data_IF_005348422046
#
_entry.id   IF_005348422046
#
_cell.length_a   1.000
_cell.length_b   1.000
_cell.length_c   1.000
_cell.angle_alpha   90.00
_cell.angle_beta   90.00
_cell.angle_gamma   90.00
#
_symmetry.space_group_name_H-M   'P 1'
#
loop_
_entity.id
_entity.type
_entity.pdbx_description
1 polymer ?
#
# COMPACT_ATOMS: atom_id res chain seq x y z
N UNK A 1 -18.82 9.13 -24.79
CA UNK A 1 -18.80 10.19 -24.00
C UNK A 1 -20.07 11.32 -24.16
N UNK A 2 -21.19 11.26 -24.53
CA UNK A 2 -21.19 12.86 -25.41
C UNK A 2 -20.75 13.03 -26.85
N UNK A 3 -20.74 11.78 -27.39
CA UNK A 3 -19.87 11.91 -28.40
C UNK A 3 -18.22 11.49 -28.87
N UNK A 4 -17.59 11.96 -28.06
CA UNK A 4 -16.02 11.44 -27.80
C UNK A 4 -15.73 10.25 -27.53
N UNK A 5 -14.66 9.94 -27.97
CA UNK A 5 -14.48 8.67 -28.15
C UNK A 5 -13.53 8.50 -26.35
N UNK A 6 -13.07 7.98 -25.68
CA UNK A 6 -11.73 7.76 -24.53
C UNK A 6 -11.83 6.48 -24.50
N UNK A 7 -10.31 6.20 -24.04
CA UNK A 7 -9.73 4.76 -24.01
C UNK A 7 -8.09 5.63 -22.88
N UNK A 8 -7.98 4.33 -21.60
CA UNK A 8 -7.40 4.11 -20.78
C UNK A 8 -6.39 3.32 -20.68
N UNK A 9 -5.32 3.85 -20.66
CA UNK A 9 -3.76 3.30 -20.50
C UNK A 9 -4.03 2.75 -19.72
N UNK A 10 -3.01 1.02 -19.72
CA UNK A 10 -2.67 0.32 -18.68
C UNK A 10 -1.31 1.25 -17.72
N UNK A 11 -1.89 0.75 -16.43
CA UNK A 11 -1.35 1.40 -15.69
C UNK A 11 -0.04 0.33 -14.95
N UNK A 12 1.41 0.43 -14.91
CA UNK A 12 2.27 -0.31 -14.47
C UNK A 12 2.14 -0.09 -12.94
N UNK A 13 1.94 -1.00 -11.64
CA UNK A 13 2.07 -0.62 -10.59
C UNK A 13 3.29 -1.44 -9.86
N UNK A 14 3.42 -1.43 -8.83
CA UNK A 14 4.01 -2.09 -7.77
C UNK A 14 3.24 -3.89 -6.91
N UNK A 15 3.72 -4.80 -6.87
CA UNK A 15 2.81 -5.83 -6.46
C UNK A 15 2.81 -5.18 -5.00
N UNK A 16 1.32 -5.91 -4.16
CA UNK A 16 0.97 -5.72 -3.12
C UNK A 16 2.23 -6.41 -2.18
N UNK A 17 2.95 -6.03 -1.02
CA UNK A 17 3.95 -6.61 -0.76
C UNK A 17 4.87 -5.70 0.54
N UNK A 18 5.94 -6.27 0.77
CA UNK A 18 6.70 -5.94 2.49
C UNK A 18 8.36 -5.84 1.25
N UNK A 19 9.15 -4.30 1.37
CA UNK A 19 10.24 -4.37 0.33
C UNK A 19 10.71 -3.50 1.69
N UNK A 20 11.97 -4.17 1.75
CA UNK A 20 13.07 -3.42 2.43
C UNK A 20 14.06 -2.57 1.77
N UNK A 21 14.51 -1.88 2.18
CA UNK A 21 15.19 -0.82 1.65
C UNK A 21 16.14 -0.10 2.39
N UNK A 22 17.71 0.87 2.01
CA UNK A 22 18.12 1.48 2.78
C UNK A 22 18.11 2.91 2.55
N UNK A 23 17.92 3.69 3.17
CA UNK A 23 17.69 5.35 2.44
C UNK A 23 19.26 5.71 2.41
N UNK A 24 19.03 7.01 1.89
CA UNK A 24 20.80 7.91 2.10
C UNK A 24 20.58 7.70 3.35
N UNK A 25 20.11 8.42 4.37
CA UNK A 25 20.52 9.00 5.74
C UNK A 25 21.33 7.33 6.56
N UNK A 26 20.83 6.20 5.99
CA UNK A 26 21.57 5.25 6.69
C UNK A 26 20.51 4.30 7.58
N UNK A 27 19.31 5.29 7.74
CA UNK A 27 17.94 4.65 8.07
C UNK A 27 17.59 2.86 7.36
N UNK A 28 17.15 2.14 7.82
CA UNK A 28 16.61 0.78 7.67
C UNK A 28 14.86 0.93 7.30
N UNK A 29 14.71 1.01 6.49
CA UNK A 29 12.81 0.65 6.10
C UNK A 29 12.24 -0.39 5.69
N UNK A 30 11.43 -0.93 5.71
CA UNK A 30 10.56 -1.84 5.22
C UNK A 30 9.15 -0.67 4.72
N UNK A 31 8.85 -0.70 3.71
CA UNK A 31 7.68 -0.41 3.03
C UNK A 31 6.71 -1.61 2.47
N UNK A 32 5.57 -1.27 3.57
CA UNK A 32 4.11 -2.39 2.87
C UNK A 32 3.38 -1.70 2.59
N UNK A 33 3.33 -1.69 1.18
CA UNK A 33 2.49 -1.79 0.11
C UNK A 33 1.32 -2.65 0.31
N UNK A 34 0.20 -2.45 0.53
CA UNK A 34 -1.00 -3.54 0.75
C UNK A 34 -1.78 -3.05 -0.62
N UNK A 35 -2.35 -4.03 -0.40
CA UNK A 35 -3.98 -4.46 -1.74
C UNK A 35 -5.01 -3.77 -0.89
N UNK A 36 -5.17 -3.70 -0.04
CA UNK A 36 -6.22 -3.61 0.71
C UNK A 36 -5.48 -2.54 2.37
N UNK A 37 -6.17 -1.76 2.38
CA UNK A 37 -5.58 -1.38 4.01
C UNK A 37 -5.05 0.27 3.47
N UNK A 38 -4.39 0.62 4.23
CA UNK A 38 -3.50 2.31 4.73
C UNK A 38 -2.03 1.69 4.63
N UNK A 39 -1.35 1.94 3.45
CA UNK A 39 0.43 1.66 3.62
C UNK A 39 0.60 2.40 4.91
N UNK A 40 1.81 1.63 4.89
CA UNK A 40 2.34 2.70 6.39
C UNK A 40 3.94 1.63 6.09
N UNK A 41 5.07 2.19 7.12
CA UNK A 41 6.34 2.05 6.89
C UNK A 41 7.00 1.64 8.61
N UNK A 42 7.95 0.77 8.00
CA UNK A 42 8.62 -0.08 9.48
C UNK A 42 9.78 0.97 9.28
N UNK A 43 10.57 1.06 10.27
CA UNK A 43 12.12 1.86 10.23
C UNK A 43 12.32 0.81 11.51
N UNK A 44 13.88 1.01 11.47
CA UNK A 44 15.25 1.15 12.48
C UNK A 44 15.93 1.77 11.76
N UNK A 45 16.24 2.32 12.69
CA UNK A 45 17.57 3.53 13.46
C UNK A 45 18.72 2.67 13.71
N UNK A 46 19.69 2.18 13.31
CA UNK A 46 20.76 1.45 13.33
C UNK A 46 21.68 2.08 14.70
N UNK A 47 21.46 3.12 14.85
CA UNK A 47 22.16 4.01 15.98
C UNK A 47 21.29 3.90 17.23
N UNK A 48 20.21 4.10 17.77
CA UNK A 48 19.24 4.00 18.71
C UNK A 48 18.83 2.50 18.73
N UNK A 49 19.19 1.60 17.92
CA UNK A 49 18.70 0.40 17.87
C UNK A 49 16.74 0.35 18.32
N UNK A 50 16.13 1.38 17.46
CA UNK A 50 14.81 1.35 18.43
C UNK A 50 13.91 1.03 16.82
N UNK A 51 12.78 -0.19 17.01
CA UNK A 51 11.80 -0.19 15.74
C UNK A 51 10.60 0.97 15.91
N UNK A 52 10.33 1.80 14.59
CA UNK A 52 9.43 2.18 14.72
C UNK A 52 8.63 2.04 13.33
N UNK A 53 7.23 2.14 13.82
CA UNK A 53 6.25 1.49 12.96
C UNK A 53 5.63 3.32 12.65
N UNK A 54 5.65 3.81 10.98
CA UNK A 54 5.19 5.26 10.75
C UNK A 54 3.83 4.82 9.85
N UNK A 55 2.17 5.16 10.23
CA UNK A 55 1.05 5.51 9.92
C UNK A 55 1.30 7.14 9.21
N UNK A 56 0.88 7.83 8.48
CA UNK A 56 0.97 8.90 7.94
C UNK A 56 1.60 10.22 8.67
N UNK A 57 3.14 9.89 8.41
CA UNK A 57 3.82 10.38 9.11
C UNK A 57 4.02 10.74 10.77
N UNK A 58 3.05 10.05 11.46
CA UNK A 58 3.15 9.30 12.87
C UNK A 58 4.35 8.15 13.11
N UNK A 59 5.37 8.36 14.05
CA UNK A 59 6.09 7.56 14.40
C UNK A 59 5.13 6.69 15.64
N UNK A 60 5.07 5.51 15.85
CA UNK A 60 4.41 4.43 16.99
C UNK A 60 5.74 3.30 17.09
N UNK A 61 5.61 2.88 18.28
CA UNK A 61 6.35 1.75 18.82
C UNK A 61 6.37 0.16 17.89
N UNK A 62 6.88 -0.42 17.28
CA UNK A 62 6.56 -1.82 17.04
C UNK A 62 6.49 -2.78 17.74
N UNK A 63 6.99 -2.97 19.50
CA UNK A 63 6.64 -3.47 20.33
C UNK A 63 5.35 -3.35 20.74
N UNK A 64 4.33 -2.44 20.76
CA UNK A 64 3.23 -2.05 21.55
C UNK A 64 2.21 -2.67 19.92
N UNK A 65 2.69 -2.66 18.82
CA UNK A 65 1.55 -3.68 18.09
C UNK A 65 2.03 -4.49 18.06
N UNK A 66 2.99 -5.13 18.40
CA UNK A 66 3.31 -6.68 18.10
C UNK A 66 2.78 -7.60 19.70
N UNK A 67 2.64 -6.84 20.71
CA UNK A 67 2.00 -7.02 21.72
C UNK A 67 0.48 -6.96 21.47
N UNK A 68 0.07 -5.87 20.88
CA UNK A 68 -1.42 -5.52 20.46
C UNK A 68 -1.76 -7.51 19.46
N UNK A 69 -1.06 -7.90 18.48
CA UNK A 69 -0.71 -8.64 17.99
C UNK A 69 -0.77 -10.20 18.01
N UNK A 70 -0.60 -10.12 19.46
CA UNK A 70 -0.08 -11.47 20.75
C UNK A 70 0.97 -12.37 19.91
N UNK A 71 1.74 -11.44 19.80
CA UNK A 71 3.27 -11.49 19.17
C UNK A 71 4.23 -11.89 21.14
N UNK A 72 4.18 -13.02 21.62
CA UNK A 72 4.37 -12.69 22.87
C UNK A 72 5.91 -12.65 23.22
N UNK A 73 6.73 -11.86 24.33
CA UNK A 73 8.36 -11.12 24.50
C UNK A 73 8.71 -12.48 24.19
N UNK A 74 8.82 -13.62 24.21
CA UNK A 74 9.62 -14.59 23.61
C UNK A 74 9.76 -14.97 22.05
N UNK A 75 9.09 -14.85 21.24
CA UNK A 75 9.22 -14.78 20.05
C UNK A 75 9.97 -13.47 19.50
N UNK A 76 9.89 -12.27 20.03
CA UNK A 76 10.41 -11.02 19.95
C UNK A 76 11.81 -11.52 20.46
N UNK A 77 12.21 -12.27 21.13
CA UNK A 77 13.92 -12.41 21.88
C UNK A 77 14.17 -13.40 21.32
N UNK A 78 13.83 -14.30 20.67
CA UNK A 78 14.32 -14.96 19.60
C UNK A 78 14.80 -14.68 18.39
N UNK A 79 13.95 -13.36 17.93
CA UNK A 79 14.56 -12.99 16.16
C UNK A 79 15.58 -11.17 16.92
N UNK A 80 15.10 -10.88 18.14
CA UNK A 80 15.52 -9.53 18.40
C UNK A 80 17.12 -9.61 19.21
N UNK A 81 17.06 -10.44 20.14
CA UNK A 81 17.91 -10.53 21.22
C UNK A 81 17.20 -9.93 22.24
N UNK A 82 17.78 -10.19 23.77
CA UNK A 82 17.55 -9.59 24.91
C UNK A 82 17.83 -7.74 24.60
N UNK A 83 18.75 -7.94 24.64
CA UNK A 83 19.39 -6.01 24.08
C UNK A 83 18.09 -5.41 24.16
N UNK A 84 17.89 -5.66 22.28
CA UNK A 84 17.04 -5.16 21.65
C UNK A 84 15.79 -5.32 21.82
N UNK A 85 15.54 -5.78 22.61
CA UNK A 85 13.34 -5.99 23.19
C UNK A 85 13.47 -5.38 24.26
N UNK A 86 14.61 -5.10 25.46
CA UNK A 86 14.64 -4.17 26.34
C UNK A 86 14.65 -2.78 25.99
N UNK A 87 14.90 -2.34 24.81
CA UNK A 87 15.80 -0.95 24.16
C UNK A 87 14.47 -0.82 23.85
N UNK A 88 13.54 -1.59 22.61
CA UNK A 88 12.37 -1.25 23.02
C UNK A 88 11.06 -1.57 23.56
N UNK A 89 10.91 -2.29 24.08
CA UNK A 89 10.37 -1.95 25.56
C UNK A 89 10.41 -0.89 26.64
N UNK A 90 11.41 -0.01 26.65
CA UNK A 90 11.46 0.40 27.33
C UNK A 90 10.40 2.25 27.45
N UNK A 91 9.42 2.42 28.40
CA UNK A 91 8.74 3.23 28.39
C UNK A 91 7.54 3.04 27.01
N UNK A 92 7.39 1.86 26.57
CA UNK A 92 6.26 1.10 25.70
C UNK A 92 4.74 0.79 26.36
N UNK A 93 5.05 0.64 27.80
CA UNK A 93 3.96 0.35 28.61
C UNK A 93 3.25 1.49 28.76
N UNK A 94 3.75 2.83 28.62
CA UNK A 94 3.36 4.08 29.60
C UNK A 94 2.49 4.61 28.75
N UNK A 95 2.62 4.23 26.87
CA UNK A 95 2.25 5.07 25.48
C UNK A 95 1.31 4.00 24.92
N UNK A 96 1.37 2.51 25.54
CA UNK A 96 0.41 1.85 24.40
C UNK A 96 -0.96 2.90 24.27
N UNK A 97 -1.62 2.64 25.42
CA UNK A 97 -2.84 3.20 24.97
C UNK A 97 -3.00 4.26 24.32
N UNK A 98 -2.93 5.38 24.63
CA UNK A 98 -2.17 6.62 23.63
C UNK A 98 -1.52 6.01 22.37
N UNK A 99 -1.34 5.58 21.79
CA UNK A 99 -0.53 4.57 20.34
C UNK A 99 -1.28 4.45 19.99
N UNK A 100 -2.30 3.39 20.41
CA UNK A 100 -3.10 2.66 19.58
C UNK A 100 -4.59 3.53 19.74
N UNK A 101 -4.99 4.11 19.85
CA UNK A 101 -5.80 5.33 19.87
C UNK A 101 -5.55 5.87 18.60
N UNK A 102 -4.30 6.60 18.83
CA UNK A 102 -3.95 7.17 17.71
C UNK A 102 -4.00 6.44 16.49
N UNK A 103 -3.27 5.16 16.37
CA UNK A 103 -3.40 4.15 15.00
C UNK A 103 -4.90 4.11 14.61
N UNK A 104 -5.95 3.92 15.94
CA UNK A 104 -7.28 3.58 15.06
C UNK A 104 -7.88 4.83 14.87
N UNK A 105 -7.70 5.84 15.38
CA UNK A 105 -8.12 7.31 14.83
C UNK A 105 -7.98 7.19 13.08
N UNK A 106 -6.50 6.63 12.86
CA UNK A 106 -6.15 7.24 11.74
C UNK A 106 -6.38 6.36 10.60
N UNK A 107 -7.22 4.98 11.35
CA UNK A 107 -7.55 3.54 9.93
C UNK A 107 -8.95 3.79 9.78
N UNK A 108 -9.45 4.53 11.21
CA UNK A 108 -10.68 4.49 10.92
C UNK A 108 -11.62 5.77 10.51
N UNK A 109 -10.81 7.15 10.65
CA UNK A 109 -11.23 8.40 11.35
C UNK A 109 -12.39 8.65 11.52
N UNK A 110 -12.05 8.23 12.99
CA UNK A 110 -13.28 8.45 14.08
C UNK A 110 -12.14 8.25 15.49
N UNK A 111 -12.76 8.51 16.36
CA UNK A 111 -12.76 8.18 17.72
C UNK A 111 -13.31 7.16 18.19
N UNK A 112 -12.72 6.21 19.26
CA UNK A 112 -13.09 4.93 19.55
C UNK A 112 -14.25 5.17 20.81
N UNK A 113 -15.13 4.43 20.65
CA UNK A 113 -16.37 4.79 22.24
C UNK A 113 -15.33 3.94 23.31
N UNK A 114 -14.28 2.86 23.63
CA UNK A 114 -13.78 2.61 24.38
C UNK A 114 -12.33 2.04 23.55
N UNK A 115 -11.14 1.38 24.88
CA UNK A 115 -10.45 0.71 24.40
C UNK A 115 -10.18 -0.76 23.89
N UNK A 116 -11.61 -0.97 24.66
CA UNK A 116 -11.44 -2.68 24.27
C UNK A 116 -11.86 -2.73 22.60
N UNK A 117 -12.42 -1.51 22.05
CA UNK A 117 -13.25 -1.53 20.94
C UNK A 117 -12.03 -1.20 19.98
N UNK A 118 -10.74 -0.22 20.78
CA UNK A 118 -9.30 -0.40 19.95
C UNK A 118 -8.77 -1.59 19.69
N UNK A 119 -8.47 -2.42 20.55
CA UNK A 119 -8.12 -3.78 20.90
C UNK A 119 -8.56 -4.38 19.73
N UNK A 120 -10.02 -4.97 19.86
CA UNK A 120 -10.04 -5.44 18.49
C UNK A 120 -10.58 -5.64 17.00
N UNK A 121 -11.01 -4.22 17.28
CA UNK A 121 -10.87 -3.23 15.45
C UNK A 121 -9.39 -3.50 15.15
N UNK A 122 -8.59 -3.49 15.72
CA UNK A 122 -7.21 -3.13 15.26
C UNK A 122 -6.61 -4.30 14.90
N UNK A 123 -6.65 -5.13 16.06
CA UNK A 123 -6.31 -6.88 15.77
C UNK A 123 -7.01 -7.62 14.47
N UNK A 124 -8.30 -7.25 14.62
CA UNK A 124 -8.98 -7.66 13.24
C UNK A 124 -8.50 -7.07 11.78
N UNK A 125 -8.36 -5.32 11.84
CA UNK A 125 -8.04 -4.81 11.07
C UNK A 125 -6.30 -5.17 10.19
N UNK A 126 -5.37 -5.62 10.72
CA UNK A 126 -4.15 -6.21 10.75
C UNK A 126 -4.35 -7.98 10.65
N UNK A 127 -5.15 -8.86 10.94
CA UNK A 127 -5.28 -9.91 10.42
C UNK A 127 -6.01 -10.31 9.54
N UNK A 128 -7.40 -9.25 9.01
CA UNK A 128 -8.29 -9.63 7.74
C UNK A 128 -8.23 -8.67 7.20
N UNK A 129 -7.92 -7.32 7.01
CA UNK A 129 -7.94 -6.46 6.13
C UNK A 129 -6.54 -5.62 5.28
N UNK A 130 -5.68 -6.09 6.23
CA UNK A 130 -4.39 -5.72 5.55
C UNK A 130 -3.87 -6.42 4.73
N UNK A 131 -4.44 -7.22 3.30
CA UNK A 131 -3.74 -7.44 2.46
C UNK A 131 -2.58 -7.62 1.40
N UNK A 132 -1.76 -8.52 1.32
CA UNK A 132 -0.44 -8.78 0.23
C UNK A 132 -0.20 -9.73 -0.18
N UNK A 133 0.86 -9.85 -1.20
CA UNK A 133 0.56 -11.11 -2.45
C UNK A 133 1.46 -11.67 -1.84
N UNK A 134 1.42 -13.17 -1.64
CA UNK A 134 1.94 -14.42 -0.95
C UNK A 134 3.30 -14.54 -1.58
N UNK A 135 3.24 -15.01 -2.62
CA UNK A 135 4.24 -14.93 -3.67
C UNK A 135 5.77 -14.23 -3.40
N UNK A 136 4.98 -12.47 -3.79
CA UNK A 136 6.27 -11.28 -3.23
C UNK A 136 6.54 -11.10 -1.84
N UNK A 137 6.00 -11.49 -1.55
CA UNK A 137 6.53 -11.99 0.61
C UNK A 137 6.82 -12.89 0.65
N UNK A 138 7.12 -14.30 -0.42
CA UNK A 138 7.71 -15.23 -0.32
C UNK A 138 9.72 -14.76 -0.50
N UNK A 139 9.60 -14.24 -1.76
CA UNK A 139 10.65 -13.58 -2.28
C UNK A 139 11.15 -12.84 -1.57
N UNK A 140 10.53 -11.95 -1.01
CA UNK A 140 11.40 -10.38 -0.20
C UNK A 140 11.74 -11.15 1.32
N UNK A 141 10.15 -12.26 2.29
CA UNK A 141 10.67 -12.16 3.59
C UNK A 141 11.15 -14.05 3.81
N UNK A 142 11.28 -14.94 2.61
CA UNK A 142 11.64 -16.23 2.47
C UNK A 142 9.82 -16.77 2.89
N UNK A 143 9.08 -16.38 3.60
CA UNK A 143 8.14 -17.14 3.68
C UNK A 143 6.46 -16.32 3.10
N UNK A 144 5.38 -17.16 3.05
CA UNK A 144 4.54 -17.14 2.37
C UNK A 144 3.60 -16.09 3.47
N UNK A 145 2.85 -14.77 3.08
CA UNK A 145 2.02 -14.06 4.13
C UNK A 145 1.18 -13.42 2.81
N UNK A 146 -0.43 -13.69 3.37
CA UNK A 146 -1.80 -12.98 2.85
C UNK A 146 -2.19 -11.99 3.46
N UNK A 147 -1.47 -11.73 4.63
CA UNK A 147 -1.70 -11.01 5.75
C UNK A 147 -0.86 -10.06 6.54
N UNK A 148 -0.62 -8.76 6.89
CA UNK A 148 0.18 -8.28 7.83
C UNK A 148 0.61 -8.40 8.75
N UNK A 149 0.44 -9.45 9.21
CA UNK A 149 -0.25 -10.27 11.19
C UNK A 149 1.20 -9.94 11.45
N UNK A 150 0.76 -10.47 12.93
CA UNK A 150 2.17 -10.02 13.97
C UNK A 150 3.40 -10.81 13.59
N UNK A 151 3.07 -12.21 12.75
CA UNK A 151 4.45 -13.23 11.94
C UNK A 151 4.89 -12.40 10.97
N UNK A 152 4.31 -11.85 10.59
CA UNK A 152 4.68 -11.24 9.42
C UNK A 152 5.63 -9.27 9.28
N UNK A 153 4.92 -8.94 10.54
CA UNK A 153 5.86 -8.21 11.02
C UNK A 153 7.21 -8.42 11.83
N UNK A 154 7.25 -9.58 12.38
CA UNK A 154 8.12 -10.11 13.13
C UNK A 154 9.27 -10.24 11.80
N UNK A 155 9.23 -10.72 10.89
CA UNK A 155 9.56 -11.67 10.03
C UNK A 155 10.24 -10.43 9.06
N UNK A 156 9.48 -9.32 8.71
CA UNK A 156 10.10 -8.02 7.94
C UNK A 156 11.24 -7.25 9.39
N UNK A 157 11.03 -7.39 10.64
CA UNK A 157 11.63 -7.14 11.35
C UNK A 157 13.23 -7.59 11.73
N UNK A 158 13.00 -8.97 11.74
CA UNK A 158 14.19 -9.45 11.31
C UNK A 158 15.21 -9.57 9.88
N UNK A 159 14.34 -8.90 9.01
CA UNK A 159 14.99 -8.36 7.58
C UNK A 159 15.94 -7.88 7.95
N UNK A 160 15.10 -6.35 8.37
CA UNK A 160 16.14 -5.06 9.01
C UNK A 160 16.90 -5.23 9.67
N UNK A 161 17.21 -6.71 10.51
CA UNK A 161 18.44 -6.98 11.35
C UNK A 161 19.48 -7.28 10.22
N UNK A 162 18.93 -8.40 9.68
CA UNK A 162 19.87 -9.05 8.91
C UNK A 162 20.29 -8.01 7.77
N UNK A 163 19.89 -7.58 7.29
CA UNK A 163 20.32 -6.05 6.50
C UNK A 163 21.55 -4.94 7.09
N UNK A 164 21.23 -4.96 8.18
CA UNK A 164 21.97 -4.29 9.37
C UNK A 164 23.18 -4.61 9.73
N UNK A 165 23.19 -6.16 9.76
CA UNK A 165 24.64 -6.95 9.42
C UNK A 165 25.00 -7.17 8.40
N UNK A 166 24.38 -6.82 7.31
CA UNK A 166 25.48 -7.02 5.94
C UNK A 166 24.79 -8.67 5.64
N UNK A 167 23.87 -9.63 6.55
CA UNK A 167 23.87 -10.98 6.02
C UNK A 167 22.57 -11.26 5.29
N UNK A 168 21.86 -10.00 5.12
CA UNK A 168 20.97 -9.70 4.06
C UNK A 168 20.80 -8.79 2.61
N UNK A 169 20.64 -8.53 1.81
CA UNK A 169 20.54 -7.51 0.99
C UNK A 169 19.43 -6.79 0.86
N UNK A 170 19.02 -5.50 0.73
CA UNK A 170 17.60 -4.40 0.19
C UNK A 170 17.30 -5.23 -0.65
N UNK A 171 15.90 -5.45 -0.64
CA UNK A 171 15.17 -5.14 -2.21
C UNK A 171 15.31 -4.65 -3.31
N UNK A 172 15.44 -5.05 -4.51
CA UNK A 172 15.26 -4.42 -5.55
C UNK A 172 13.58 -3.85 -6.33
N UNK A 173 13.41 -2.97 -5.63
CA UNK A 173 11.82 -2.55 -5.94
C UNK A 173 11.73 -2.08 -7.29
N UNK A 174 12.83 -1.61 -7.99
CA UNK A 174 12.72 -1.95 -9.66
C UNK A 174 12.68 -3.08 -10.39
N UNK A 175 12.46 -4.11 -10.12
CA UNK A 175 12.53 -5.46 -10.52
C UNK A 175 11.03 -5.26 -11.20
N UNK A 176 11.14 -6.23 -12.41
CA UNK A 176 9.60 -6.36 -13.05
C UNK A 176 9.40 -7.16 -12.68
N UNK A 177 9.79 -7.85 -11.65
CA UNK A 177 9.25 -9.35 -10.70
C UNK A 177 8.51 -8.53 -9.53
N UNK A 178 8.31 -7.36 -9.04
CA UNK A 178 7.78 -7.05 -8.38
C UNK A 178 6.86 -5.51 -8.93
N UNK A 179 6.79 -6.08 -10.12
CA UNK A 179 5.75 -5.04 -11.14
C UNK A 179 4.72 -6.10 -11.43
N UNK A 180 2.95 -5.15 -11.94
CA UNK A 180 1.72 -5.78 -12.20
C UNK A 180 1.85 -4.76 -13.36
N UNK A 181 1.10 -5.30 -14.15
CA UNK A 181 0.12 -4.49 -15.15
C UNK A 181 -1.43 -4.55 -14.76
N UNK A 182 -1.90 -3.27 -13.97
CA UNK A 182 -3.34 -3.33 -14.75
C UNK A 182 -3.95 -2.64 -15.66
N UNK A 183 -5.11 -3.51 -16.16
CA UNK A 183 -5.84 -3.22 -17.15
C UNK A 183 -6.95 -1.80 -16.44
N UNK A 184 -7.78 -2.05 -17.60
CA UNK A 184 -8.62 -1.00 -17.48
C UNK A 184 -10.07 -1.31 -16.07
N UNK A 185 -10.20 -2.39 -16.81
CA UNK A 185 -11.34 -3.14 -15.51
C UNK A 185 -10.95 -3.12 -14.31
N UNK A 186 -9.07 -3.65 -14.10
CA UNK A 186 -8.53 -3.56 -12.61
C UNK A 186 -9.07 -1.81 -11.98
N UNK A 187 -8.27 -1.20 -13.24
CA UNK A 187 -8.60 0.68 -12.53
C UNK A 187 -10.25 0.62 -11.98
N UNK A 188 -10.92 0.60 -12.91
CA UNK A 188 -12.30 0.73 -13.01
C UNK A 188 -12.81 0.24 -11.49
N UNK A 189 -12.61 -0.96 -11.34
CA UNK A 189 -12.55 -1.49 -9.99
C UNK A 189 -12.51 -1.12 -8.65
N UNK A 190 -10.63 -0.59 -8.90
CA UNK A 190 -10.24 0.29 -7.87
C UNK A 190 -10.94 1.66 -7.58
N UNK A 191 -11.32 2.24 -8.54
CA UNK A 191 -12.42 3.41 -8.78
C UNK A 191 -13.38 3.28 -7.74
N UNK A 192 -14.38 2.51 -8.52
CA UNK A 192 -15.37 1.90 -7.35
C UNK A 192 -14.92 1.49 -6.26
N UNK A 193 -14.20 0.88 -5.99
CA UNK A 193 -13.73 0.72 -4.72
C UNK A 193 -13.57 1.81 -3.69
N UNK A 194 -13.08 2.59 -4.04
CA UNK A 194 -12.86 3.97 -3.59
C UNK A 194 -13.64 5.04 -3.33
N UNK A 195 -15.01 4.68 -4.12
CA UNK A 195 -16.48 5.10 -3.74
C UNK A 195 -17.61 4.46 -3.26
N UNK A 196 -16.91 3.70 -2.86
CA UNK A 196 -17.90 2.41 -2.26
C UNK A 196 -18.70 3.10 -0.90
N UNK A 197 -17.94 3.99 -0.12
CA UNK A 197 -18.51 4.67 0.92
C UNK A 197 -20.11 5.43 0.76
N UNK A 198 -19.09 6.68 -0.42
CA UNK A 198 -19.89 7.59 -0.49
C UNK A 198 -21.26 6.98 -1.31
N UNK A 199 -21.22 5.80 -2.20
CA UNK A 199 -22.21 5.08 -3.21
C UNK A 199 -23.16 4.87 -1.74
N UNK A 200 -22.61 3.81 -1.12
CA UNK A 200 -23.29 2.98 -0.13
C UNK A 200 -24.36 3.91 0.71
N UNK A 201 -23.61 5.52 1.29
CA UNK A 201 -24.33 6.57 1.67
C UNK A 201 -25.46 6.70 1.18
N UNK A 202 -25.19 7.66 -0.48
CA UNK A 202 -26.11 8.09 -1.02
C UNK A 202 -27.56 7.27 -1.30
N UNK A 203 -27.31 5.45 -1.36
CA UNK A 203 -28.40 4.87 -1.72
C UNK A 203 -28.83 4.50 -0.74
N UNK A 204 -28.45 4.35 0.52
CA UNK A 204 -29.06 4.58 1.81
C UNK A 204 -30.17 6.07 2.56
N UNK A 205 -29.66 6.64 2.41
CA UNK A 205 -30.35 7.73 1.74
C UNK A 205 -31.21 8.11 0.98
N UNK A 206 -31.16 7.99 -0.23
CA UNK A 206 -32.31 7.16 -1.40
C UNK A 206 -33.51 6.47 -0.84
N UNK A 207 -32.80 5.33 -0.08
CA UNK A 207 -33.89 4.05 0.62
C UNK A 207 -34.42 4.92 1.83
N UNK A 208 -34.46 5.88 2.61
CA UNK A 208 -35.17 6.13 3.33
C UNK A 208 -36.19 7.16 3.03
N UNK A 209 -36.31 7.59 1.81
CA UNK A 209 -37.51 8.39 1.19
C UNK A 209 -38.34 7.46 -0.16
N UNK A 210 -37.54 6.38 -0.79
CA UNK A 210 -38.01 5.72 -1.79
C UNK A 210 -38.69 4.76 -1.92
N UNK A 211 -39.40 3.79 -2.29
CA UNK A 211 -40.08 2.75 -2.16
C UNK A 211 -39.62 1.48 -3.20
N UNK A 212 -39.80 2.01 -4.27
CA UNK A 212 -38.83 1.47 -5.73
C UNK A 212 -37.81 1.84 -5.74
N UNK A 213 -37.32 0.37 -6.21
CA UNK A 213 -35.72 -0.13 -6.78
C UNK A 213 -35.02 0.99 -7.69
N UNK A 214 -36.23 1.13 -8.78
CA UNK A 214 -35.67 2.05 -9.58
C UNK A 214 -35.44 3.93 -9.17
N UNK A 215 -36.44 3.86 -8.38
CA UNK A 215 -36.10 5.34 -7.93
C UNK A 215 -34.98 5.28 -6.68
N UNK A 216 -34.37 4.57 -6.02
CA UNK A 216 -33.47 4.50 -5.11
C UNK A 216 -31.96 4.82 -6.28
N UNK A 217 -32.38 3.78 -7.43
CA UNK A 217 -31.14 3.56 -8.14
C UNK A 217 -30.76 4.11 -9.43
N UNK A 218 -31.16 5.32 -9.06
CA UNK A 218 -31.25 6.55 -10.52
C UNK A 218 -30.02 5.95 -11.19
N UNK A 219 -30.35 5.97 -12.88
CA UNK A 219 -29.22 6.49 -14.09
C UNK A 219 -28.16 6.89 -13.89
N UNK A 220 -28.27 8.18 -12.96
CA UNK A 220 -27.03 8.99 -12.77
C UNK A 220 -25.94 8.06 -11.97
N UNK A 221 -26.18 7.50 -10.73
CA UNK A 221 -25.93 6.76 -9.75
C UNK A 221 -24.97 5.95 -9.79
N UNK A 222 -24.62 5.07 -10.93
CA UNK A 222 -23.33 4.56 -11.74
C UNK A 222 -22.89 5.15 -12.44
N UNK A 223 -23.64 5.91 -13.61
CA UNK A 223 -23.18 6.30 -15.10
C UNK A 223 -22.19 7.44 -14.91
N UNK A 224 -22.66 8.35 -13.64
CA UNK A 224 -21.50 9.74 -13.50
C UNK A 224 -20.47 9.43 -12.45
N UNK A 225 -20.18 8.17 -12.17
CA UNK A 225 -18.92 7.30 -11.64
C UNK A 225 -18.11 7.34 -12.89
N UNK A 226 -18.54 6.29 -13.51
CA UNK A 226 -17.73 5.95 -15.37
C UNK A 226 -17.14 7.29 -15.63
N UNK A 227 -18.69 8.11 -15.80
CA UNK A 227 -17.74 9.28 -16.79
C UNK A 227 -16.66 10.11 -16.64
N UNK A 228 -16.47 9.99 -14.91
CA UNK A 228 -15.76 10.36 -14.39
C UNK A 228 -14.47 10.17 -14.13
N UNK A 229 -14.56 8.90 -14.56
CA UNK A 229 -13.50 7.41 -14.62
C UNK A 229 -12.64 8.20 -15.87
N UNK A 230 -13.33 8.14 -17.33
CA UNK A 230 -12.83 8.21 -18.69
C UNK A 230 -12.61 9.06 -18.63
N UNK A 231 -13.00 10.64 -18.51
CA UNK A 231 -13.13 11.78 -18.47
C UNK A 231 -12.16 12.84 -18.10
N UNK A 232 -11.85 12.47 -16.76
CA UNK A 232 -10.67 13.24 -16.06
C UNK A 232 -9.87 12.17 -14.90
N UNK A 233 -9.72 10.73 -15.41
CA UNK A 233 -9.12 10.12 -15.14
C UNK A 233 -7.55 10.54 -15.46
N UNK A 234 -6.42 10.30 -14.49
CA UNK A 234 -5.17 10.76 -15.18
C UNK A 234 -4.44 10.11 -16.41
N UNK A 235 -5.10 9.05 -16.34
CA UNK A 235 -4.73 7.18 -17.73
C UNK A 235 -5.81 7.67 -18.78
N UNK A 236 -6.38 8.63 -18.94
CA UNK A 236 -7.45 8.44 -20.05
C UNK A 236 -6.86 9.94 -21.11
N UNK A 237 -7.24 9.39 -21.88
CA UNK A 237 -7.08 10.31 -23.15
C UNK A 237 -7.85 9.68 -24.49
N UNK A 238 -8.37 10.87 -25.63
CA UNK A 238 -8.99 10.55 -26.33
C UNK A 238 -8.03 9.45 -27.44
N UNK A 239 -8.45 8.88 -28.16
CA UNK A 239 -7.27 8.06 -29.25
C UNK A 239 -7.28 8.63 -30.22
N UNK A 240 -5.74 8.68 -30.95
CA UNK A 240 -5.88 9.02 -32.20
C UNK A 240 -6.52 8.68 -33.50
N UNK A 241 -7.14 9.67 -33.80
CA UNK A 241 -7.83 8.78 -35.47
C UNK A 241 -7.36 8.76 -36.12
N UNK A 242 -5.84 9.37 -36.67
CA UNK A 242 -5.35 9.39 -37.59
C UNK A 242 -4.68 8.14 -38.33
N UNK A 243 -4.21 7.12 -37.48
CA UNK A 243 -3.49 6.32 -38.25
C UNK A 243 -4.14 4.43 -37.39
N UNK A 244 -5.16 3.54 -38.13
CA UNK A 244 -5.06 2.13 -37.33
C UNK A 244 -3.89 1.76 -36.38
N UNK A 245 -3.04 1.83 -37.26
CA UNK A 245 -1.62 1.25 -36.19
C UNK A 245 -1.35 2.65 -35.01
N UNK A 246 -1.23 3.68 -34.88
CA UNK A 246 -1.02 4.11 -33.99
C UNK A 246 -2.04 3.75 -32.82
N UNK A 247 -4.01 3.73 -32.80
CA UNK A 247 -4.57 3.33 -32.03
C UNK A 247 -4.47 2.10 -31.44
N UNK A 248 -4.02 0.84 -32.41
CA UNK A 248 -3.30 -0.39 -31.67
C UNK A 248 -2.39 -0.32 -30.93
N UNK A 249 -1.35 0.53 -30.79
CA UNK A 249 -0.27 1.34 -30.04
C UNK A 249 -0.50 1.58 -29.10
N UNK A 250 -1.60 2.81 -29.04
CA UNK A 250 -1.80 3.16 -27.82
C UNK A 250 -3.10 1.86 -26.84
N UNK A 251 -3.31 1.40 -27.46
CA UNK A 251 -4.17 0.29 -26.61
C UNK A 251 -3.45 -0.61 -25.85
N UNK A 252 -1.91 -0.75 -26.61
CA UNK A 252 -0.76 -1.91 -25.60
C UNK A 252 -0.20 -0.64 -25.06
N UNK A 253 0.01 0.33 -24.70
CA UNK A 253 0.79 1.46 -23.88
C UNK A 253 0.26 0.83 -22.33
N UNK A 254 1.58 1.05 -22.14
CA UNK A 254 1.79 1.14 -20.18
C UNK A 254 2.12 2.55 -19.91
N UNK A 255 1.64 2.89 -18.71
CA UNK A 255 2.33 3.67 -17.69
C UNK A 255 2.47 3.78 -16.50
N UNK A 256 3.46 4.22 -15.94
CA UNK A 256 3.57 4.39 -14.79
C UNK A 256 3.07 5.39 -13.67
N UNK A 257 2.79 6.26 -14.62
CA UNK A 257 1.81 7.55 -14.31
C UNK A 257 0.52 7.02 -13.85
N UNK A 258 0.04 8.07 -13.09
CA UNK A 258 -1.51 7.71 -12.13
C UNK A 258 -1.31 7.82 -10.55
N UNK A 259 -2.61 7.88 -10.65
CA UNK A 259 -3.37 7.58 -8.95
C UNK A 259 -2.37 5.88 -8.50
N UNK A 260 -1.40 5.82 -7.66
CA UNK A 260 -1.01 4.85 -7.24
C UNK A 260 -0.07 3.58 -7.84
N UNK A 261 -0.01 4.57 -9.29
CA UNK A 261 1.22 3.99 -10.31
C UNK A 261 2.74 4.57 -9.47
N UNK A 262 3.73 3.80 -10.28
CA UNK A 262 4.89 3.60 -9.51
C UNK A 262 5.51 5.23 -9.67
N UNK A 263 5.29 5.95 -10.78
CA UNK A 263 5.73 7.32 -10.52
C UNK A 263 4.55 8.11 -10.68
N UNK A 264 4.30 9.26 -9.50
CA UNK A 264 3.73 10.43 -9.11
C UNK A 264 4.06 12.04 -10.47
N UNK A 265 2.92 12.70 -10.75
CA UNK A 265 3.40 13.74 -11.25
C UNK A 265 4.39 14.58 -10.40
N UNK A 266 4.30 14.72 -9.14
CA UNK A 266 4.73 15.44 -8.83
C UNK A 266 5.87 14.92 -7.76
N UNK A 267 6.27 13.71 -7.67
CA UNK A 267 7.52 13.30 -7.34
C UNK A 267 9.11 12.65 -8.44
N UNK A 268 9.47 13.91 -8.94
CA UNK A 268 10.77 13.65 -9.96
C UNK A 268 11.68 14.34 -9.16
N UNK A 269 11.87 12.25 -8.12
CA UNK A 269 13.05 11.76 -7.16
C UNK A 269 14.51 12.00 -8.17
N UNK A 270 15.70 11.84 -7.95
CA UNK A 270 17.18 11.44 -8.30
C UNK A 270 16.77 10.42 -8.17
N UNK A 271 16.37 9.08 -7.68
CA UNK A 271 16.06 8.17 -8.13
C UNK A 271 15.10 7.23 -8.99
N UNK A 272 14.40 8.18 -9.55
CA UNK A 272 13.60 8.46 -10.59
C UNK A 272 13.95 8.25 -12.25
N UNK A 273 15.19 9.35 -11.36
CA UNK A 273 15.87 10.11 -12.81
C UNK A 273 17.43 8.40 -13.26
N UNK A 274 17.42 8.12 -12.25
CA UNK A 274 18.90 7.06 -12.33
C UNK A 274 18.50 6.08 -12.89
N UNK A 275 19.12 5.25 -14.27
CA UNK A 275 18.49 4.32 -15.47
C UNK A 275 19.39 3.42 -14.65
N UNK A 276 18.52 2.46 -13.82
CA UNK A 276 19.22 0.75 -12.83
C UNK A 276 20.34 -0.01 -14.35
N UNK A 277 21.50 -0.46 -13.67
CA UNK A 277 22.03 -1.22 -14.51
C UNK A 277 21.67 -2.20 -15.84
N UNK A 278 20.50 -2.93 -14.86
CA UNK A 278 20.01 -3.90 -15.59
C UNK A 278 19.35 -3.07 -17.01
N UNK A 279 19.12 -2.29 -17.16
CA UNK A 279 18.15 -1.33 -17.65
C UNK A 279 19.07 -0.49 -18.89
N UNK A 280 20.30 -0.50 -18.79
CA UNK A 280 20.86 -0.14 -19.66
C UNK A 280 21.18 -0.97 -21.12
N UNK A 281 21.57 -2.18 -20.90
CA UNK A 281 21.29 -3.18 -22.06
C UNK A 281 20.36 -3.18 -22.66
N UNK A 282 19.08 -2.36 -22.18
CA UNK A 282 17.88 -2.34 -23.06
C UNK A 282 17.86 -0.86 -23.58
N UNK A 283 18.37 -0.38 -22.96
CA UNK A 283 18.57 1.20 -23.53
C UNK A 283 19.86 1.28 -25.05
N UNK A 284 20.87 1.02 -24.45
CA UNK A 284 22.20 0.51 -25.06
C UNK A 284 21.72 -0.33 -26.94
N UNK A 285 20.71 -1.27 -26.95
CA UNK A 285 20.22 -2.04 -27.47
C UNK A 285 19.15 -1.55 -28.50
N UNK A 286 18.19 -0.20 -28.34
CA UNK A 286 17.55 -0.03 -28.58
C UNK A 286 17.71 1.58 -29.27
N UNK A 287 19.05 2.12 -28.85
CA UNK A 287 19.51 3.63 -29.18
C UNK A 287 20.28 3.58 -30.60
#
# INVERSE_FOLDING_TARGET
IEGNEYQTVNQLRRKPGIYARIKKNGELENEFNLEKGLNFKMQLDPISEKFVVIFDNRKYRLWTLLNLLGVGDEAMRKVWGTKLLEVNKKNALNTEISEMTSIFTKIYHRDPKDYSEVLTKLKDYFENFTKVDPNTTLLTLGRKHSNVNGQALLDSSKKLLDINKGTAEPDDRDSLVFKQILSVDDLLINHFDKQKDSLTKKLRSSMMFKDQVREIVSAGTFSKPIKLFFTTGDLSSTPPQTNPVAIVSEWRKTSPMGTGGIKSKHSITEETRDVQPTHLGFIDSTA
#
